data_IF_140048769964
#
_entry.id   IF_140048769964
#
_cell.length_a   1.000
_cell.length_b   1.000
_cell.length_c   1.000
_cell.angle_alpha   90.00
_cell.angle_beta   90.00
_cell.angle_gamma   90.00
#
_symmetry.space_group_name_H-M   'P 1'
#
loop_
_entity.id
_entity.type
_entity.pdbx_description
1 polymer ?
#
# COMPACT_ATOMS: atom_id res chain seq x y z
N UNK A 1 22.96 -4.00 -13.14
CA UNK A 1 23.35 -4.95 -12.35
C UNK A 1 22.06 -6.06 -12.50
N UNK A 2 22.17 -7.10 -13.83
CA UNK A 2 21.22 -7.94 -14.23
C UNK A 2 20.59 -8.46 -12.78
N UNK A 3 19.17 -8.32 -12.63
CA UNK A 3 17.96 -9.22 -11.71
C UNK A 3 18.70 -10.39 -12.37
N UNK A 4 18.79 -11.25 -11.75
CA UNK A 4 18.55 -12.65 -12.42
C UNK A 4 16.77 -13.37 -12.05
N UNK A 5 16.61 -13.90 -13.12
CA UNK A 5 15.15 -14.57 -13.76
C UNK A 5 15.41 -15.72 -13.45
N UNK A 6 14.92 -16.03 -11.83
CA UNK A 6 14.63 -17.20 -11.53
C UNK A 6 13.53 -17.69 -10.18
N UNK A 7 12.53 -16.62 -10.40
CA UNK A 7 12.02 -16.91 -9.05
C UNK A 7 10.33 -17.71 -9.47
N UNK A 8 11.00 -18.80 -9.09
CA UNK A 8 10.12 -20.13 -8.60
C UNK A 8 8.36 -19.49 -8.82
N UNK A 9 7.79 -19.94 -9.58
CA UNK A 9 6.22 -20.07 -9.47
C UNK A 9 5.64 -20.47 -8.21
N UNK A 10 6.25 -19.70 -6.42
CA UNK A 10 5.26 -20.24 -5.62
C UNK A 10 3.75 -19.64 -6.19
N UNK A 11 3.06 -20.24 -6.21
CA UNK A 11 1.72 -19.98 -6.72
C UNK A 11 0.92 -19.55 -5.00
N UNK A 12 1.43 -18.38 -4.64
CA UNK A 12 1.08 -17.52 -3.61
C UNK A 12 -0.27 -17.51 -4.01
N UNK A 13 -1.80 -17.79 -3.57
CA UNK A 13 -2.87 -17.73 -3.74
C UNK A 13 -3.10 -16.77 -2.78
N UNK A 14 -3.27 -15.52 -3.69
CA UNK A 14 -2.99 -14.20 -3.26
C UNK A 14 -4.84 -14.05 -2.91
N UNK A 15 -4.70 -13.30 -1.70
CA UNK A 15 -6.60 -13.30 -0.89
C UNK A 15 -7.56 -12.12 -1.94
N UNK A 16 -7.13 -12.26 -3.56
CA UNK A 16 -7.83 -11.52 -4.56
C UNK A 16 -8.65 -13.28 -4.61
N UNK A 17 -8.17 -14.20 -4.45
CA UNK A 17 -9.63 -15.31 -4.13
C UNK A 17 -10.34 -15.22 -2.73
N UNK A 18 -11.23 -14.32 -3.22
CA UNK A 18 -12.74 -14.39 -3.03
C UNK A 18 -13.62 -12.99 -3.72
N UNK A 19 -13.08 -12.42 -4.79
CA UNK A 19 -14.37 -11.64 -4.83
C UNK A 19 -14.64 -12.69 -6.83
N UNK A 20 -15.66 -13.42 -6.72
CA UNK A 20 -16.26 -13.74 -8.09
C UNK A 20 -16.00 -13.06 -9.07
N UNK A 21 -15.91 -13.14 -10.64
CA UNK A 21 -16.53 -12.48 -11.16
C UNK A 21 -17.54 -12.12 -11.21
N UNK A 22 -17.77 -11.23 -10.24
CA UNK A 22 -19.05 -10.56 -10.24
C UNK A 22 -19.53 -10.32 -11.43
N UNK A 23 -20.95 -10.23 -11.37
CA UNK A 23 -22.07 -10.13 -12.58
C UNK A 23 -22.06 -8.28 -12.84
N UNK A 24 -20.84 -7.86 -12.73
CA UNK A 24 -19.97 -6.65 -13.54
C UNK A 24 -18.63 -6.92 -14.67
N UNK A 25 -19.27 -6.99 -15.87
CA UNK A 25 -18.55 -7.77 -17.02
C UNK A 25 -16.97 -7.03 -16.70
N UNK A 26 -16.06 -6.43 -15.77
CA UNK A 26 -14.82 -6.68 -15.73
C UNK A 26 -14.26 -7.66 -14.87
N UNK A 27 -13.51 -8.32 -15.64
CA UNK A 27 -11.97 -8.97 -14.78
C UNK A 27 -11.12 -7.90 -13.79
N UNK A 28 -11.59 -8.07 -13.04
CA UNK A 28 -10.94 -6.72 -11.92
C UNK A 28 -9.55 -7.71 -11.83
N UNK A 29 -9.28 -9.34 -11.41
CA UNK A 29 -8.09 -9.60 -11.47
C UNK A 29 -7.21 -9.51 -12.14
N UNK A 30 -7.34 -9.30 -12.94
CA UNK A 30 -6.06 -9.39 -13.91
C UNK A 30 -6.14 -8.08 -14.78
N UNK A 31 -7.05 -7.18 -14.95
CA UNK A 31 -7.14 -5.49 -14.80
C UNK A 31 -6.09 -4.41 -13.87
N UNK A 32 -6.50 -5.18 -12.82
CA UNK A 32 -5.66 -4.14 -11.74
C UNK A 32 -4.28 -4.14 -11.60
N UNK A 33 -3.70 -5.35 -12.29
CA UNK A 33 -2.05 -5.69 -12.40
C UNK A 33 -1.77 -5.64 -13.81
N UNK A 34 -2.39 -5.25 -14.73
CA UNK A 34 -2.10 -5.25 -16.49
C UNK A 34 -0.72 -3.96 -16.65
N UNK A 35 -0.86 -2.75 -15.84
CA UNK A 35 0.06 -2.40 -16.01
C UNK A 35 1.45 -2.37 -15.26
N UNK A 36 1.92 -3.52 -14.71
CA UNK A 36 2.80 -3.49 -13.58
C UNK A 36 4.16 -3.40 -14.07
N UNK A 37 4.25 -4.34 -14.99
CA UNK A 37 5.14 -4.52 -15.98
C UNK A 37 6.17 -3.17 -16.36
N UNK A 38 5.36 -2.42 -16.89
CA UNK A 38 5.36 -1.00 -17.45
C UNK A 38 5.90 -0.33 -16.27
N UNK A 39 4.92 0.03 -15.24
CA UNK A 39 5.93 0.98 -13.84
C UNK A 39 6.73 0.67 -13.24
N UNK A 40 7.01 -1.32 -13.57
CA UNK A 40 8.18 -1.78 -12.91
C UNK A 40 9.28 -1.50 -14.01
N UNK A 41 9.07 -0.68 -14.91
CA UNK A 41 10.30 -0.33 -15.73
C UNK A 41 10.52 1.33 -15.71
N UNK A 42 9.46 1.70 -15.24
CA UNK A 42 9.95 3.43 -14.57
C UNK A 42 11.18 3.66 -13.80
N UNK A 43 11.87 4.72 -13.89
CA UNK A 43 13.03 5.10 -13.25
C UNK A 43 13.08 5.10 -12.07
N UNK A 44 13.14 4.96 -10.79
CA UNK A 44 13.08 5.35 -9.70
C UNK A 44 14.55 6.37 -9.05
N UNK A 45 14.20 7.25 -8.16
CA UNK A 45 15.24 7.86 -7.82
C UNK A 45 15.96 7.40 -6.57
N UNK A 46 17.31 7.83 -7.06
CA UNK A 46 18.45 7.00 -6.22
C UNK A 46 19.21 8.81 -5.34
N UNK A 47 19.02 9.62 -5.31
CA UNK A 47 19.21 10.58 -4.35
C UNK A 47 18.47 10.89 -3.38
N UNK A 48 18.93 10.48 -2.28
CA UNK A 48 18.55 11.06 -0.74
C UNK A 48 17.80 12.45 -0.72
N UNK A 49 16.15 12.73 -0.79
CA UNK A 49 15.80 14.25 -0.09
C UNK A 49 15.27 13.84 1.00
N UNK A 50 15.68 13.95 2.38
CA UNK A 50 15.22 14.11 3.75
C UNK A 50 14.37 15.29 3.99
N UNK A 51 13.75 16.00 3.38
CA UNK A 51 13.21 17.17 3.47
C UNK A 51 11.62 17.19 3.19
N UNK A 52 11.26 16.63 2.81
CA UNK A 52 9.85 16.11 2.41
C UNK A 52 9.39 14.81 2.73
N UNK A 53 9.77 13.71 2.51
CA UNK A 53 10.13 12.53 2.47
C UNK A 53 10.93 11.64 3.32
N UNK A 54 10.70 10.70 4.00
CA UNK A 54 11.14 10.43 5.08
C UNK A 54 11.92 8.94 4.02
N UNK A 55 13.30 9.47 2.85
CA UNK A 55 13.79 8.75 2.01
C UNK A 55 13.69 9.40 0.60
N UNK A 56 14.57 9.05 -0.57
CA UNK A 56 14.25 9.28 -1.75
C UNK A 56 13.62 9.55 -2.13
N UNK A 57 12.69 10.77 -3.00
CA UNK A 57 11.88 10.98 -3.89
C UNK A 57 11.31 9.75 -4.75
N UNK A 58 9.77 9.23 -4.44
CA UNK A 58 9.32 8.17 -5.66
C UNK A 58 9.53 8.20 -6.86
N UNK A 59 9.47 8.21 -7.66
CA UNK A 59 9.02 8.32 -9.33
C UNK A 59 7.99 8.29 -9.39
N UNK A 60 7.50 9.57 -10.95
CA UNK A 60 6.59 10.41 -10.52
C UNK A 60 5.53 9.09 -11.41
N UNK A 61 4.46 8.23 -11.00
CA UNK A 61 3.80 7.04 -11.39
C UNK A 61 2.26 7.51 -12.18
N UNK A 62 1.96 7.42 -13.55
CA UNK A 62 1.09 8.33 -13.89
C UNK A 62 0.04 7.83 -13.57
N UNK A 63 -1.20 8.65 -13.24
CA UNK A 63 -2.38 7.67 -13.29
C UNK A 63 -2.80 6.85 -14.22
N UNK A 64 -3.13 5.50 -13.65
CA UNK A 64 -3.15 4.23 -14.47
C UNK A 64 -5.01 4.54 -15.37
N UNK A 65 -5.01 3.88 -16.66
CA UNK A 65 -6.01 3.66 -17.32
C UNK A 65 -7.58 2.34 -16.34
N UNK A 66 -8.18 3.10 -16.35
CA UNK A 66 -9.32 2.24 -15.26
C UNK A 66 -10.36 1.72 -16.67
N UNK A 67 -10.24 0.21 -16.85
CA UNK A 67 -11.25 -0.17 -18.24
C UNK A 67 -12.49 0.38 -17.99
N UNK A 68 -13.25 0.77 -18.87
CA UNK A 68 -14.74 1.37 -19.47
C UNK A 68 -15.65 -0.04 -18.52
N UNK A 69 -15.41 -0.84 -18.54
CA UNK A 69 -16.56 -2.14 -17.63
C UNK A 69 -16.22 -2.46 -16.55
N UNK A 70 -15.44 -1.58 -15.55
CA UNK A 70 -15.33 -1.54 -14.37
C UNK A 70 -15.89 -0.62 -13.75
N UNK A 71 -16.37 -0.67 -12.47
CA UNK A 71 -16.54 0.69 -11.84
C UNK A 71 -15.59 1.23 -10.86
N UNK A 72 -15.04 2.69 -11.47
CA UNK A 72 -13.71 2.88 -11.16
C UNK A 72 -13.08 3.11 -9.38
N UNK A 73 -14.41 2.97 -8.73
CA UNK A 73 -14.06 3.37 -7.02
C UNK A 73 -13.16 1.86 -6.81
N UNK A 74 -14.42 0.96 -7.03
CA UNK A 74 -14.04 -0.81 -6.55
C UNK A 74 -12.83 -0.96 -7.39
N UNK A 75 -12.68 -0.77 -8.49
CA UNK A 75 -11.17 -0.87 -9.07
C UNK A 75 -10.07 -0.30 -8.55
N UNK A 76 -10.26 1.04 -8.32
CA UNK A 76 -9.00 2.05 -7.64
C UNK A 76 -8.73 0.80 -5.52
N UNK A 77 -9.66 0.55 -5.45
CA UNK A 77 -9.69 0.22 -4.09
C UNK A 77 -8.95 -1.39 -4.13
N UNK A 78 -9.34 -2.67 -5.01
CA UNK A 78 -8.87 -3.75 -5.33
C UNK A 78 -7.35 -3.96 -6.09
N UNK A 79 -7.17 -2.54 -6.57
CA UNK A 79 -5.65 -2.47 -7.55
C UNK A 79 -5.04 -1.91 -6.11
N UNK A 80 -5.08 -0.79 -5.38
CA UNK A 80 -4.57 -0.76 -3.82
C UNK A 80 -3.73 -1.65 -3.58
N UNK A 81 -5.10 -2.91 -3.22
CA UNK A 81 -4.55 -4.04 -2.20
C UNK A 81 -3.68 -4.87 -3.57
N UNK A 82 -3.66 -5.19 -4.46
CA UNK A 82 -2.79 -5.82 -5.55
C UNK A 82 -1.75 -5.08 -5.27
N UNK A 83 -1.44 -4.01 -5.35
CA UNK A 83 -0.17 -3.36 -5.44
C UNK A 83 0.98 -3.59 -3.95
N UNK A 84 -0.26 -3.35 -2.98
CA UNK A 84 0.61 -3.49 -1.82
C UNK A 84 0.91 -5.48 -1.43
N UNK A 85 0.23 -6.18 -1.97
CA UNK A 85 0.09 -7.82 -2.41
C UNK A 85 1.83 -8.15 -3.32
N UNK A 86 2.07 -7.32 -4.18
CA UNK A 86 3.12 -7.44 -4.74
C UNK A 86 4.54 -7.01 -4.29
N UNK A 87 4.51 -6.57 -2.58
CA UNK A 87 5.34 -6.58 -2.08
C UNK A 87 5.67 -7.26 -0.87
N UNK A 88 4.98 -8.38 -0.27
CA UNK A 88 4.84 -9.13 0.40
C UNK A 88 6.28 -9.71 0.19
N UNK A 89 7.16 -9.86 1.33
CA UNK A 89 8.17 -10.39 1.67
C UNK A 89 9.33 -8.99 1.26
N UNK A 90 9.20 -7.72 1.06
CA UNK A 90 9.48 -7.44 1.14
C UNK A 90 10.70 -6.70 2.43
N UNK A 91 11.88 -7.02 3.02
CA UNK A 91 11.95 -6.15 4.13
C UNK A 91 11.59 -5.05 5.13
N UNK A 92 11.64 -5.07 6.09
CA UNK A 92 11.47 -3.58 6.90
C UNK A 92 12.66 -2.62 7.29
N UNK A 93 12.34 -1.90 6.55
CA UNK A 93 13.53 -0.43 6.20
C UNK A 93 13.02 0.80 6.48
N UNK A 94 13.23 1.61 7.82
CA UNK A 94 13.37 2.79 8.04
C UNK A 94 14.02 4.06 7.05
N UNK A 95 12.94 4.35 6.44
CA UNK A 95 13.28 5.54 5.65
C UNK A 95 13.91 5.68 3.70
N UNK A 96 12.94 4.15 3.50
CA UNK A 96 13.56 3.79 2.28
C UNK A 96 12.14 3.80 1.37
N UNK A 97 12.54 3.56 -0.23
CA UNK A 97 11.74 2.69 -0.96
C UNK A 97 12.38 1.93 -1.63
N UNK A 98 11.32 1.10 -2.15
CA UNK A 98 12.09 -0.49 -2.76
C UNK A 98 13.16 -0.85 -3.73
N UNK A 99 13.17 0.22 -4.39
CA UNK A 99 14.34 0.77 -5.26
C UNK A 99 15.68 1.25 -4.69
N UNK A 100 15.50 1.62 -3.36
CA UNK A 100 17.05 2.42 -3.08
C UNK A 100 17.88 1.65 -2.00
N UNK A 101 19.21 1.34 -2.18
CA UNK A 101 19.84 0.80 -0.88
C UNK A 101 20.57 1.43 -0.85
N UNK A 102 20.86 2.33 0.70
CA UNK A 102 21.58 2.92 1.19
C UNK A 102 22.90 2.22 2.13
N UNK A 103 22.94 1.39 1.45
CA UNK A 103 24.35 0.47 1.88
C UNK A 103 23.51 -0.58 3.08
N UNK A 104 22.44 -0.33 3.58
CA UNK A 104 22.02 -1.36 4.62
C UNK A 104 20.71 -2.23 4.14
N UNK A 105 20.85 -2.32 2.69
CA UNK A 105 19.50 -2.89 2.16
C UNK A 105 18.47 -2.39 1.54
N UNK A 106 17.25 -3.11 1.00
CA UNK A 106 16.12 -2.24 0.58
C UNK A 106 14.99 -2.41 1.75
N UNK A 107 14.10 -1.37 1.50
CA UNK A 107 12.87 -2.05 2.62
C UNK A 107 11.85 -0.87 2.38
N UNK A 108 11.13 -0.85 3.22
CA UNK A 108 9.83 0.35 3.66
C UNK A 108 9.79 0.24 5.03
N UNK A 109 9.03 1.57 5.32
CA UNK A 109 8.89 1.39 6.88
C UNK A 109 6.97 1.87 6.50
N UNK A 110 6.47 1.97 7.32
CA UNK A 110 4.84 1.55 7.30
C UNK A 110 4.43 2.65 6.16
N UNK A 111 4.66 3.93 6.75
CA UNK A 111 4.16 5.41 5.87
C UNK A 111 4.69 5.40 4.99
N UNK A 112 5.90 5.47 4.49
CA UNK A 112 6.36 4.93 3.05
C UNK A 112 6.02 3.84 2.32
N UNK A 113 5.55 2.37 2.88
CA UNK A 113 4.61 1.62 2.27
C UNK A 113 3.29 1.85 1.38
N UNK A 114 2.61 2.43 2.85
CA UNK A 114 1.46 3.01 2.14
C UNK A 114 1.46 4.36 1.09
N UNK A 115 2.81 4.90 1.21
CA UNK A 115 2.85 6.57 -0.03
C UNK A 115 3.33 5.33 -1.07
N UNK A 116 4.07 4.64 -0.76
CA UNK A 116 4.61 3.99 -2.23
C UNK A 116 3.71 3.35 -2.65
N UNK A 117 2.44 2.14 -2.08
CA UNK A 117 1.41 1.81 -2.81
C UNK A 117 0.62 2.63 -3.68
N UNK A 118 -0.16 4.03 -3.10
CA UNK A 118 -0.59 4.35 -3.46
C UNK A 118 -0.03 5.23 -4.80
N UNK A 119 1.29 5.94 -4.72
CA UNK A 119 2.13 6.67 -6.06
C UNK A 119 2.33 5.33 -7.25
N UNK A 120 2.42 4.17 -7.17
CA UNK A 120 3.13 3.27 -7.66
C UNK A 120 1.28 2.87 -8.35
N UNK A 121 0.12 2.68 -7.62
CA UNK A 121 -0.66 1.95 -8.09
C UNK A 121 -1.88 2.97 -9.07
N UNK A 122 -1.61 4.50 -8.32
CA UNK A 122 -2.77 5.31 -8.78
C UNK A 122 -1.83 6.89 -9.03
N UNK A 123 -0.80 6.65 -9.04
CA UNK A 123 0.42 8.12 -9.09
C UNK A 123 -0.38 9.11 -7.99
N UNK A 124 -1.24 8.62 -7.19
CA UNK A 124 -1.34 9.78 -6.07
C UNK A 124 -0.53 9.46 -4.74
N UNK A 125 -0.22 11.03 -4.80
CA UNK A 125 1.11 11.48 -3.60
C UNK A 125 0.30 11.76 -2.37
N UNK A 126 0.53 10.78 -1.31
CA UNK A 126 0.79 10.86 0.25
C UNK A 126 1.88 10.91 1.00
N UNK A 127 1.75 12.05 2.29
CA UNK A 127 3.06 12.23 2.86
C UNK A 127 3.33 10.92 3.14
N UNK A 128 5.07 10.70 3.80
CA UNK A 128 5.36 9.25 3.93
C UNK A 128 5.94 9.58 5.63
N UNK A 129 5.73 10.62 6.21
CA UNK A 129 6.01 10.84 7.52
C UNK A 129 4.28 10.60 7.84
N UNK A 130 4.41 9.71 9.04
CA UNK A 130 3.27 9.08 9.82
C UNK A 130 2.61 9.98 10.08
N UNK A 131 2.88 11.01 11.01
CA UNK A 131 2.38 12.03 11.70
C UNK A 131 1.40 12.76 10.44
N UNK A 132 1.96 13.57 9.96
CA UNK A 132 1.38 14.29 8.50
C UNK A 132 0.70 13.33 7.99
N UNK A 133 1.04 11.97 7.63
CA UNK A 133 -0.14 11.15 6.33
C UNK A 133 -1.07 10.99 7.71
N UNK A 134 -0.71 10.94 9.04
CA UNK A 134 -2.84 11.23 9.38
C UNK A 134 -3.17 12.28 9.95
N UNK A 135 -2.64 13.08 9.56
CA UNK A 135 -3.38 14.12 9.68
C UNK A 135 -3.58 15.25 8.22
N UNK A 136 -2.97 14.47 7.11
CA UNK A 136 -3.29 15.05 5.69
C UNK A 136 -3.74 14.45 4.20
N UNK A 137 -3.49 12.75 4.40
CA UNK A 137 -3.65 11.69 3.59
C UNK A 137 -5.82 11.81 3.05
N UNK A 138 -6.44 12.08 2.29
CA UNK A 138 -7.44 12.08 2.27
C UNK A 138 -8.47 12.49 2.90
N UNK A 139 -9.43 11.93 2.91
CA UNK A 139 -10.35 12.29 3.83
C UNK A 139 -10.74 11.80 5.50
N UNK A 140 -10.91 11.94 6.49
CA UNK A 140 -11.18 11.28 7.57
C UNK A 140 -13.03 10.71 7.53
N UNK A 141 -13.00 9.53 8.02
CA UNK A 141 -13.92 8.43 7.94
C UNK A 141 -14.89 9.22 9.53
N UNK A 142 -16.01 9.29 9.18
CA UNK A 142 -16.56 8.90 10.38
C UNK A 142 -16.35 7.63 11.11
N UNK A 143 -16.93 7.65 12.48
CA UNK A 143 -16.90 6.49 13.19
C UNK A 143 -17.95 5.25 12.81
N UNK A 144 -18.46 5.48 12.41
CA UNK A 144 -19.84 4.10 12.12
C UNK A 144 -19.74 4.13 10.39
N UNK A 145 -18.94 5.40 9.51
CA UNK A 145 -18.65 4.32 8.07
C UNK A 145 -17.99 3.23 8.65
N UNK A 146 -18.51 2.32 7.15
CA UNK A 146 -17.71 1.34 6.66
C UNK A 146 -16.34 1.44 5.71
N UNK A 147 -15.63 0.44 6.64
CA UNK A 147 -14.46 0.69 6.00
C UNK A 147 -14.43 -0.03 4.91
N UNK A 148 -13.28 0.46 3.40
CA UNK A 148 -13.61 -0.30 2.43
C UNK A 148 -12.01 -0.55 1.94
N UNK A 149 -12.17 -1.60 1.00
CA UNK A 149 -10.41 -2.02 0.66
C UNK A 149 -9.53 -0.46 0.12
N UNK A 150 -8.27 -0.13 0.66
CA UNK A 150 -7.64 0.41 0.70
C UNK A 150 -7.81 1.78 1.73
N UNK A 151 -8.14 1.54 2.36
CA UNK A 151 -8.34 2.74 3.54
C UNK A 151 -7.10 2.44 4.77
N UNK A 152 -6.48 3.99 4.92
CA UNK A 152 -5.50 3.66 5.56
C UNK A 152 -6.28 4.01 7.38
N UNK A 153 -5.47 2.97 7.95
CA UNK A 153 -5.87 2.81 9.54
C UNK A 153 -5.09 3.30 10.17
N UNK A 154 -5.04 4.05 11.03
CA UNK A 154 -3.96 4.33 12.10
C UNK A 154 -3.94 3.86 12.88
N UNK A 155 -2.63 3.90 13.68
CA UNK A 155 -2.80 2.84 15.27
C UNK A 155 -2.09 3.63 16.16
N UNK A 156 -2.25 3.62 17.35
CA UNK A 156 -1.40 4.58 18.61
C UNK A 156 -0.58 2.86 19.07
N UNK A 157 0.82 4.22 19.64
CA UNK A 157 1.25 2.81 20.48
C UNK A 157 0.64 2.10 21.36
N UNK A 158 0.77 1.14 22.38
CA UNK A 158 0.30 0.31 22.86
C UNK A 158 -0.33 1.36 24.43
N UNK A 159 0.64 2.23 24.86
CA UNK A 159 -0.10 2.94 25.95
C UNK A 159 -0.80 4.27 24.91
N UNK A 160 -1.41 4.32 24.14
CA UNK A 160 -2.40 5.60 23.32
C UNK A 160 -1.76 6.62 23.26
N UNK A 161 -0.15 6.93 23.43
CA UNK A 161 0.10 8.30 23.33
C UNK A 161 0.59 9.21 22.15
N UNK A 162 0.26 8.71 20.99
CA UNK A 162 0.37 9.15 19.70
C UNK A 162 0.13 7.95 18.33
N UNK A 163 -0.30 8.06 17.72
CA UNK A 163 0.06 7.50 16.02
C UNK A 163 1.55 7.07 16.18
N UNK A 164 1.66 5.80 15.47
CA UNK A 164 2.74 5.16 15.75
C UNK A 164 3.05 4.31 14.44
N UNK A 165 1.65 4.02 13.63
CA UNK A 165 1.41 3.18 12.83
C UNK A 165 0.92 3.06 11.52
N UNK A 166 0.50 2.74 10.58
CA UNK A 166 -0.55 2.45 9.26
C UNK A 166 -0.32 1.34 8.83
N UNK A 167 -1.63 0.88 8.50
CA UNK A 167 -2.28 -0.25 7.50
C UNK A 167 -2.89 -0.08 6.85
N UNK A 168 -3.24 -0.32 5.38
CA UNK A 168 -3.79 -0.86 4.49
C UNK A 168 -4.93 -1.47 4.85
N UNK A 169 -6.03 -1.41 4.83
CA UNK A 169 -7.73 -2.22 5.15
C UNK A 169 -7.43 -3.26 3.49
N UNK A 170 -8.15 -4.61 3.96
CA UNK A 170 -8.57 -5.10 2.83
C UNK A 170 -9.82 -5.68 2.95
N UNK A 171 -10.16 -6.30 4.26
CA UNK A 171 -11.62 -6.51 4.50
C UNK A 171 -11.58 -7.04 5.61
N UNK A 172 -12.73 -7.11 6.41
CA UNK A 172 -13.27 -7.22 7.84
C UNK A 172 -12.15 -8.14 8.84
N UNK A 173 -11.61 -9.03 8.22
CA UNK A 173 -10.14 -10.06 8.70
C UNK A 173 -9.24 -9.34 8.73
N UNK A 174 -8.73 -8.91 7.57
CA UNK A 174 -7.06 -8.09 7.16
C UNK A 174 -7.05 -7.34 7.08
N UNK A 175 -5.64 -6.67 7.11
CA UNK A 175 -5.32 -5.95 6.88
C UNK A 175 -3.56 -6.16 6.20
N UNK A 176 -2.79 -5.08 5.47
CA UNK A 176 -1.71 -5.17 5.15
C UNK A 176 -0.58 -3.88 5.13
N UNK A 177 0.65 -4.18 5.82
CA UNK A 177 1.37 -3.24 6.20
C UNK A 177 3.00 -3.67 6.27
N UNK A 178 3.77 -2.81 6.27
CA UNK A 178 5.23 -2.80 6.54
C UNK A 178 5.88 -3.11 7.98
N UNK A 179 6.08 -3.68 8.72
CA UNK A 179 6.02 -4.22 10.13
C UNK A 179 6.83 -5.03 10.53
N UNK A 180 8.09 -4.89 11.25
CA UNK A 180 9.16 -5.72 12.04
C UNK A 180 9.78 -7.14 10.91
N UNK A 181 9.11 -7.84 10.61
CA UNK A 181 9.55 -8.44 9.53
C UNK A 181 9.18 -8.37 8.05
N UNK A 182 9.16 -7.20 7.71
CA UNK A 182 8.80 -7.19 6.51
C UNK A 182 7.60 -7.12 6.00
N UNK A 183 6.77 -6.67 4.86
CA UNK A 183 5.62 -6.20 4.18
C UNK A 183 4.87 -7.55 4.28
N UNK A 184 3.56 -7.73 5.44
CA UNK A 184 2.75 -8.77 5.26
C UNK A 184 1.63 -8.48 5.17
N UNK A 185 0.19 -9.67 4.92
CA UNK A 185 -1.18 -9.62 5.41
C UNK A 185 -0.94 -10.13 6.74
N UNK A 186 -1.91 -9.40 7.76
CA UNK A 186 -2.04 -9.40 8.90
C UNK A 186 -3.43 -9.54 9.26
N UNK A 187 -4.15 -10.35 10.24
CA UNK A 187 -5.36 -10.08 10.81
C UNK A 187 -5.35 -9.32 11.61
N UNK A 188 -6.84 -8.13 11.50
CA UNK A 188 -6.71 -7.50 11.87
C UNK A 188 -7.66 -7.61 13.26
N UNK A 189 -6.84 -7.91 14.30
CA UNK A 189 -6.61 -7.77 15.75
C UNK A 189 -5.63 -7.55 16.93
N UNK A 190 -5.47 -8.12 17.63
CA UNK A 190 -4.50 -7.58 18.90
C UNK A 190 -4.30 -6.08 19.10
N UNK A 191 -3.09 -5.68 18.74
CA UNK A 191 -2.78 -4.25 18.25
C UNK A 191 -3.19 -3.03 17.81
N UNK A 192 -3.10 -4.36 16.42
CA UNK A 192 -3.88 -3.68 14.90
C UNK A 192 -5.64 -2.90 15.54
N UNK A 193 -5.97 -3.22 15.99
CA UNK A 193 -7.84 -3.53 16.41
C UNK A 193 -7.77 -2.91 17.78
N UNK A 194 -7.20 -3.22 18.71
CA UNK A 194 -7.29 -2.33 20.01
C UNK A 194 -6.70 -1.14 20.63
N UNK A 195 -5.81 -0.54 19.50
CA UNK A 195 -5.24 0.65 19.67
C UNK A 195 -5.68 1.52 18.13
N UNK A 196 -6.83 0.76 17.40
CA UNK A 196 -7.40 1.69 16.10
C UNK A 196 -7.81 3.37 16.53
N UNK A 197 -7.13 4.46 15.54
CA UNK A 197 -7.15 5.69 16.13
C UNK A 197 -8.38 5.84 15.39
N UNK A 198 -8.71 5.73 14.21
CA UNK A 198 -9.54 6.33 13.17
C UNK A 198 -8.69 5.96 11.40
N UNK A 199 -9.92 5.94 10.83
CA UNK A 199 -9.15 5.90 9.05
C UNK A 199 -9.28 6.92 8.28
N UNK A 200 -8.53 6.71 7.39
CA UNK A 200 -8.78 7.98 5.92
C UNK A 200 -9.36 7.30 4.74
N UNK A 201 -10.01 7.80 4.17
CA UNK A 201 -10.13 7.44 2.78
C UNK A 201 -9.66 8.02 1.63
N UNK A 202 -9.19 7.91 0.52
CA UNK A 202 -8.05 8.65 -0.29
C UNK A 202 -8.99 8.22 -1.61
N UNK A 203 -9.46 6.97 -1.72
CA UNK A 203 -10.43 6.67 -3.16
C UNK A 203 -11.86 7.18 -2.64
N UNK A 204 -12.66 8.14 -3.56
CA UNK A 204 -13.65 8.49 -3.30
C UNK A 204 -14.35 8.99 -4.67
#
# INVERSE_FOLDING_TARGET
MKLNKNISIIMLISIVAIFKVDAEGCNYQQSVSSDFAYRDSLPQYSSPNYRDSWGPRPARYPAPQIPSDCDPIKWQQQRIVAVAEKYIGLPYQHHHIPGFDGGNGVGLDCSNFTSWVYNYGLGIKINSDITKQADTAGRILAPDETLQPGDLLFIRTMNDSRISHVVIYIDPGHIIDDHASGVKIREFKGWYKNHFAYARRIIN
#
